data_IF_201693884546
#
_entry.id   IF_201693884546
#
_cell.length_a   1.000
_cell.length_b   1.000
_cell.length_c   1.000
_cell.angle_alpha   90.00
_cell.angle_beta   90.00
_cell.angle_gamma   90.00
#
_symmetry.space_group_name_H-M   'P 1'
#
loop_
_entity.id
_entity.type
_entity.pdbx_description
1 polymer ?
#
# COMPACT_ATOMS: atom_id res chain seq x y z
N UNK A 1 -7.50 -27.53 0.12
CA UNK A 1 -6.06 -27.81 0.39
C UNK A 1 -5.33 -27.76 -1.10
N UNK A 2 -4.53 -26.78 -1.41
CA UNK A 2 -3.39 -26.72 -2.62
C UNK A 2 -2.23 -28.23 -2.51
N UNK A 3 -2.44 -29.20 -3.13
CA UNK A 3 -1.51 -30.05 -2.86
C UNK A 3 -0.23 -29.58 -4.14
N UNK A 4 0.50 -29.16 -3.96
CA UNK A 4 1.74 -28.38 -4.67
C UNK A 4 2.70 -29.91 -5.26
N UNK A 5 2.49 -30.46 -6.10
CA UNK A 5 3.02 -31.83 -6.89
C UNK A 5 4.56 -31.23 -7.20
N UNK A 6 5.11 -29.87 -7.75
CA UNK A 6 6.02 -29.68 -7.83
C UNK A 6 6.45 -28.29 -7.23
N UNK A 7 7.71 -27.92 -6.60
CA UNK A 7 8.00 -26.78 -6.49
C UNK A 7 9.20 -26.38 -7.62
N UNK A 8 9.58 -25.11 -8.09
CA UNK A 8 10.29 -24.39 -9.13
C UNK A 8 11.24 -23.34 -8.42
N UNK A 9 11.84 -23.39 -8.38
CA UNK A 9 12.96 -22.42 -7.72
C UNK A 9 13.44 -21.45 -9.59
N UNK A 10 13.06 -20.25 -9.42
CA UNK A 10 13.76 -19.47 -10.27
C UNK A 10 15.30 -18.87 -9.91
N UNK A 11 15.89 -19.41 -11.25
CA UNK A 11 17.22 -19.13 -11.72
C UNK A 11 17.37 -17.82 -12.22
N UNK A 12 17.44 -16.59 -11.48
CA UNK A 12 17.50 -15.54 -12.08
C UNK A 12 19.00 -15.37 -12.12
N UNK A 13 19.37 -14.89 -13.15
CA UNK A 13 19.99 -13.80 -13.72
C UNK A 13 20.68 -12.86 -12.77
N UNK A 14 21.94 -12.31 -13.08
CA UNK A 14 22.00 -10.81 -12.51
C UNK A 14 21.22 -9.15 -12.83
N UNK A 15 21.10 -9.75 -14.35
CA UNK A 15 20.09 -8.27 -14.63
C UNK A 15 18.61 -8.57 -14.10
N UNK A 16 17.72 -9.90 -14.33
CA UNK A 16 17.19 -9.96 -13.97
C UNK A 16 16.61 -9.67 -12.65
N UNK A 17 17.58 -10.01 -11.84
CA UNK A 17 17.45 -9.76 -9.83
C UNK A 17 17.27 -8.21 -10.12
N UNK A 18 17.98 -7.26 -10.40
CA UNK A 18 18.10 -5.91 -10.32
C UNK A 18 17.11 -5.22 -10.63
N UNK A 19 16.30 -5.89 -12.27
CA UNK A 19 15.29 -5.68 -12.41
C UNK A 19 13.87 -6.25 -11.75
N UNK A 20 13.74 -7.37 -11.09
CA UNK A 20 12.52 -7.52 -10.28
C UNK A 20 12.63 -6.61 -8.87
N UNK A 21 14.05 -6.58 -8.10
CA UNK A 21 14.17 -5.71 -7.34
C UNK A 21 13.38 -4.27 -7.06
N UNK A 22 14.13 -3.51 -8.74
CA UNK A 22 13.58 -2.10 -9.14
C UNK A 22 11.88 -2.31 -9.00
N UNK A 23 10.80 -3.09 -9.72
CA UNK A 23 9.73 -3.52 -10.10
C UNK A 23 8.62 -3.68 -8.44
N UNK A 24 9.80 -4.34 -7.59
CA UNK A 24 9.52 -4.51 -6.37
C UNK A 24 9.32 -3.31 -5.36
N UNK A 25 10.36 -2.52 -5.64
CA UNK A 25 10.80 -1.21 -4.69
C UNK A 25 9.92 -0.18 -5.46
N UNK A 26 9.51 -0.31 -6.74
CA UNK A 26 8.19 0.78 -7.47
C UNK A 26 6.67 0.46 -7.00
N UNK A 27 6.80 -0.85 -6.77
CA UNK A 27 5.54 -1.22 -6.60
C UNK A 27 4.93 -0.92 -4.77
N UNK A 28 5.99 -0.85 -4.43
CA UNK A 28 6.67 -0.70 -2.91
C UNK A 28 5.98 0.97 -2.59
N UNK A 29 6.66 1.96 -3.33
CA UNK A 29 6.21 3.25 -3.35
C UNK A 29 4.87 3.75 -3.55
N UNK A 30 4.03 3.00 -4.48
CA UNK A 30 2.91 3.17 -5.04
C UNK A 30 1.47 2.67 -4.29
N UNK A 31 2.18 1.42 -3.32
CA UNK A 31 1.05 0.98 -2.41
C UNK A 31 1.44 1.92 -1.23
N UNK A 32 2.40 2.36 -0.85
CA UNK A 32 2.22 3.06 -0.06
C UNK A 32 2.10 4.30 0.13
N UNK A 33 2.42 5.13 -1.02
CA UNK A 33 1.37 6.08 -1.59
C UNK A 33 -0.38 6.28 -1.88
N UNK A 34 -0.84 5.10 -2.52
CA UNK A 34 -2.08 4.81 -1.67
C UNK A 34 -2.82 4.47 -0.85
N UNK A 35 -1.85 3.72 0.05
CA UNK A 35 -2.29 3.73 1.27
C UNK A 35 -2.30 4.80 2.22
N UNK A 36 -1.10 5.77 2.37
CA UNK A 36 -1.53 7.32 3.06
C UNK A 36 -3.05 7.70 2.28
N UNK A 37 -3.16 7.68 1.12
CA UNK A 37 -4.30 8.41 0.85
C UNK A 37 -5.41 8.02 1.53
N UNK A 38 -5.99 7.00 1.65
CA UNK A 38 -6.65 5.92 2.05
C UNK A 38 -6.86 6.66 3.56
N UNK A 39 -5.82 6.78 4.26
CA UNK A 39 -5.58 7.09 5.58
C UNK A 39 -6.39 8.59 5.67
N UNK A 40 -5.56 9.04 4.85
CA UNK A 40 -6.01 10.82 5.20
C UNK A 40 -7.33 11.00 4.49
N UNK A 41 -8.00 10.05 3.42
CA UNK A 41 -9.73 10.08 3.54
C UNK A 41 -10.17 10.07 4.54
N UNK A 42 -9.61 8.64 5.26
CA UNK A 42 -10.51 7.74 6.33
C UNK A 42 -10.22 9.17 7.63
N UNK A 43 -9.22 9.49 7.97
CA UNK A 43 -9.09 10.70 8.83
C UNK A 43 -9.96 11.76 8.49
N UNK A 44 -10.56 12.24 7.68
CA UNK A 44 -10.95 13.52 6.95
C UNK A 44 -12.22 13.20 7.08
N UNK A 45 -12.83 12.24 6.99
CA UNK A 45 -14.04 11.49 7.08
C UNK A 45 -15.15 10.94 8.12
N UNK A 46 -13.70 9.87 9.27
CA UNK A 46 -14.34 9.53 10.49
C UNK A 46 -14.87 10.57 11.31
N UNK A 47 -16.24 10.35 12.22
CA UNK A 47 -16.63 11.49 12.73
C UNK A 47 -17.59 10.02 13.59
N UNK A 48 -18.07 10.66 14.57
CA UNK A 48 -19.02 9.80 15.46
C UNK A 48 -20.21 9.65 14.95
N UNK A 49 -21.14 8.55 14.96
CA UNK A 49 -22.56 8.07 14.29
C UNK A 49 -23.47 9.65 14.75
N UNK A 50 -23.66 9.81 16.04
CA UNK A 50 -24.04 11.11 16.41
C UNK A 50 -23.73 12.28 16.54
N UNK A 51 -22.41 12.87 16.36
CA UNK A 51 -22.14 14.33 16.01
C UNK A 51 -20.65 14.54 15.24
N UNK A 52 -20.44 15.51 15.15
CA UNK A 52 -19.41 15.99 14.13
C UNK A 52 -18.59 17.21 15.24
N UNK A 53 -17.27 17.00 14.79
CA UNK A 53 -16.48 18.13 15.76
C UNK A 53 -16.37 19.79 15.69
N UNK A 54 -16.70 20.27 16.52
CA UNK A 54 -17.39 21.88 16.54
C UNK A 54 -15.69 22.68 16.37
N UNK A 55 -14.70 22.02 17.27
CA UNK A 55 -13.12 22.48 17.55
C UNK A 55 -12.15 22.53 16.24
N UNK A 56 -12.26 21.25 15.73
CA UNK A 56 -11.26 20.83 14.99
C UNK A 56 -11.48 19.91 13.71
N UNK A 57 -11.01 20.26 12.74
CA UNK A 57 -10.86 19.27 11.63
C UNK A 57 -9.98 18.49 10.97
N UNK A 58 -9.79 17.53 10.17
CA UNK A 58 -8.54 16.92 9.73
C UNK A 58 -8.19 17.30 8.20
N UNK A 59 -7.22 18.47 7.81
CA UNK A 59 -7.00 18.55 6.53
C UNK A 59 -5.72 17.91 6.47
N UNK A 60 -6.49 17.92 4.60
CA UNK A 60 -5.53 16.89 4.01
C UNK A 60 -4.30 17.40 3.26
N UNK A 61 -3.26 17.24 3.69
CA UNK A 61 -2.03 18.51 2.98
C UNK A 61 -2.29 17.96 1.35
N UNK A 62 -1.56 19.27 1.46
CA UNK A 62 -1.25 19.28 -0.29
C UNK A 62 -0.16 19.07 -1.47
#
# INVERSE_FOLDING_TARGET
>A
MITLTYQYKLKVNKRQEREIVHILDVGKSVYNYALSERKDWLNSRKCLADRCSLVSEYIIPA
#
